data_IF_404805223276
#
_entry.id   IF_404805223276
#
_cell.length_a   1.000
_cell.length_b   1.000
_cell.length_c   1.000
_cell.angle_alpha   90.00
_cell.angle_beta   90.00
_cell.angle_gamma   90.00
#
_symmetry.space_group_name_H-M   'P 1'
#
loop_
_entity.id
_entity.type
_entity.pdbx_description
1 polymer ?
#
# COMPACT_ATOMS: atom_id res chain seq x y z
N UNK A 1 -17.33 37.32 -12.14
CA UNK A 1 -16.40 36.25 -12.42
C UNK A 1 -15.60 36.29 -11.11
N UNK A 2 -15.86 35.78 -9.96
CA UNK A 2 -14.67 36.84 -9.34
C UNK A 2 -13.63 36.04 -9.30
N UNK A 3 -12.91 36.86 -9.53
CA UNK A 3 -11.01 36.19 -9.45
C UNK A 3 -10.18 35.82 -8.39
N UNK A 4 -10.54 34.11 -8.13
CA UNK A 4 -9.85 33.47 -7.20
C UNK A 4 -8.09 33.98 -6.68
N UNK A 5 -8.31 34.79 -6.10
CA UNK A 5 -6.63 35.73 -5.90
C UNK A 5 -6.40 34.49 -4.23
N UNK A 6 -5.95 33.38 -3.92
CA UNK A 6 -5.70 33.19 -3.49
C UNK A 6 -4.34 32.42 -3.64
N UNK A 7 -3.28 32.46 -2.53
CA UNK A 7 -1.90 31.90 -2.71
C UNK A 7 -2.44 30.35 -1.61
N UNK A 8 -0.89 29.97 -2.44
CA UNK A 8 -0.75 28.57 -1.81
C UNK A 8 0.73 28.97 -1.21
N UNK A 9 1.24 28.76 -0.13
CA UNK A 9 2.14 28.85 0.93
C UNK A 9 2.20 27.19 1.25
N UNK A 10 3.90 26.66 0.72
CA UNK A 10 4.56 25.20 1.49
C UNK A 10 4.68 26.01 2.94
N UNK A 11 4.45 25.11 4.20
CA UNK A 11 4.60 25.68 5.17
C UNK A 11 5.84 24.26 5.85
N UNK A 12 5.99 23.49 5.19
CA UNK A 12 6.50 21.99 5.51
C UNK A 12 5.97 20.93 4.29
N UNK A 13 7.49 20.40 3.62
CA UNK A 13 7.58 19.28 2.86
C UNK A 13 8.92 18.37 3.27
N UNK A 14 8.52 17.33 3.27
CA UNK A 14 9.15 16.28 3.71
C UNK A 14 9.12 15.13 2.28
N UNK A 15 9.90 13.97 2.41
CA UNK A 15 9.77 12.99 1.60
C UNK A 15 8.44 12.20 1.34
N UNK A 16 7.77 11.99 2.97
CA UNK A 16 6.02 11.75 3.09
C UNK A 16 5.05 12.43 3.46
N UNK A 17 5.42 13.39 3.93
CA UNK A 17 4.67 14.77 3.86
C UNK A 17 4.92 15.97 4.09
N UNK A 18 3.62 16.20 3.43
CA UNK A 18 3.93 18.00 2.77
C UNK A 18 2.15 18.58 3.71
N UNK A 19 2.55 20.24 4.12
CA UNK A 19 1.82 20.71 4.89
C UNK A 19 1.94 21.96 3.83
N UNK A 20 0.46 22.24 3.79
CA UNK A 20 0.15 23.35 2.74
C UNK A 20 -1.15 24.58 3.25
N UNK A 21 -0.44 25.95 3.08
CA UNK A 21 -1.59 26.84 3.89
C UNK A 21 -2.14 27.45 2.53
N UNK A 22 -3.95 27.87 2.72
CA UNK A 22 -4.00 28.05 1.25
C UNK A 22 -4.81 29.49 1.92
N UNK A 23 -4.41 30.63 1.89
CA UNK A 23 -5.03 32.16 2.36
C UNK A 23 -4.78 33.10 0.73
N UNK A 24 -5.49 34.17 1.13
CA UNK A 24 -6.84 34.49 1.52
C UNK A 24 -7.70 33.49 1.10
N UNK A 25 -9.12 33.41 2.05
CA UNK A 25 -10.43 33.11 1.31
C UNK A 25 -11.42 33.33 2.04
N UNK A 26 -12.56 33.39 0.91
CA UNK A 26 -13.77 34.03 2.08
C UNK A 26 -14.74 32.99 2.78
N UNK A 27 -14.85 33.69 3.66
CA UNK A 27 -15.66 33.04 4.41
C UNK A 27 -16.98 31.43 4.05
N UNK A 28 -16.38 30.25 4.93
CA UNK A 28 -17.36 29.15 4.30
C UNK A 28 -16.51 28.61 3.00
N UNK A 29 -15.73 29.16 2.53
CA UNK A 29 -14.68 28.41 1.35
C UNK A 29 -13.73 27.33 1.77
N UNK A 30 -13.02 27.55 2.83
CA UNK A 30 -12.52 26.82 3.63
C UNK A 30 -12.95 25.51 3.81
N UNK A 31 -14.50 25.26 4.32
CA UNK A 31 -15.08 23.84 4.33
C UNK A 31 -15.02 23.43 3.56
N UNK A 32 -15.68 24.02 1.87
CA UNK A 32 -15.87 23.62 0.87
C UNK A 32 -14.67 22.68 0.22
N UNK A 33 -13.61 23.82 0.18
CA UNK A 33 -12.28 23.27 -0.79
C UNK A 33 -11.49 21.87 0.08
N UNK A 34 -11.20 22.25 1.38
CA UNK A 34 -10.85 21.43 2.52
C UNK A 34 -11.44 19.52 2.16
N UNK A 35 -13.02 19.77 2.11
CA UNK A 35 -13.58 18.55 2.03
C UNK A 35 -13.63 18.02 0.56
N UNK A 36 -13.51 18.89 -0.37
CA UNK A 36 -13.44 18.48 -1.56
C UNK A 36 -11.85 18.02 -1.71
N UNK A 37 -10.60 18.41 -1.56
CA UNK A 37 -9.43 18.22 -1.98
C UNK A 37 -8.87 17.01 -0.81
N UNK A 38 -9.84 16.81 -0.10
CA UNK A 38 -9.46 15.47 1.16
C UNK A 38 -10.50 13.98 0.10
N UNK A 39 -11.13 14.59 -0.46
CA UNK A 39 -11.98 13.40 -1.19
C UNK A 39 -11.07 12.76 -2.25
N UNK A 40 -10.51 14.08 -3.13
CA UNK A 40 -10.20 14.08 -3.99
C UNK A 40 -8.81 12.88 -3.94
N UNK A 41 -7.63 13.50 -3.13
CA UNK A 41 -6.74 12.99 -2.69
C UNK A 41 -6.78 11.38 -2.15
N UNK A 42 -7.67 11.20 -1.40
CA UNK A 42 -7.83 10.16 -0.84
C UNK A 42 -8.35 8.84 -1.65
N UNK A 43 -8.99 9.74 -2.83
CA UNK A 43 -9.54 8.36 -3.46
C UNK A 43 -10.01 8.70 -4.67
N UNK A 44 -9.12 9.77 -5.71
CA UNK A 44 -9.15 10.01 -7.25
C UNK A 44 -7.63 9.81 -7.89
N UNK A 45 -6.60 9.77 -6.66
CA UNK A 45 -5.50 9.39 -7.18
C UNK A 45 -5.47 8.17 -7.85
N UNK A 46 -4.90 7.78 -8.97
CA UNK A 46 -4.20 6.35 -9.79
C UNK A 46 -3.28 6.11 -8.33
N UNK A 47 -2.81 4.59 -8.27
CA UNK A 47 -2.39 3.87 -7.37
C UNK A 47 -2.29 2.60 -7.46
N UNK A 48 -1.27 1.75 -6.91
CA UNK A 48 -1.55 0.07 -7.31
C UNK A 48 -1.25 -0.70 -5.86
N UNK A 49 -1.98 -1.42 -6.07
CA UNK A 49 -1.78 -2.16 -4.25
C UNK A 49 -2.08 -3.72 -4.65
N UNK A 50 -2.05 -4.58 -3.69
CA UNK A 50 -2.25 -5.89 -3.64
C UNK A 50 -3.85 -6.34 -3.52
N UNK A 51 -4.27 -7.15 -4.29
CA UNK A 51 -5.79 -7.18 -3.76
C UNK A 51 -5.90 -8.29 -3.69
N UNK A 52 -4.92 -9.70 -4.30
CA UNK A 52 -5.33 -10.98 -3.87
C UNK A 52 -3.78 -11.59 -3.18
N UNK A 53 -3.66 -12.50 -2.52
CA UNK A 53 -2.66 -12.99 -2.06
C UNK A 53 -2.49 -14.74 -1.06
N UNK A 54 -2.46 -15.54 -2.27
CA UNK A 54 -2.55 -17.30 -1.86
C UNK A 54 -1.00 -17.46 -1.56
N UNK A 55 -1.35 -17.92 -0.01
CA UNK A 55 0.15 -18.47 0.95
C UNK A 55 -0.08 -19.58 1.15
N UNK A 56 1.29 -20.46 0.23
CA UNK A 56 1.31 -22.12 0.52
C UNK A 56 1.41 -22.14 1.75
N UNK A 57 0.50 -23.29 1.86
CA UNK A 57 0.37 -24.52 3.52
C UNK A 57 -0.78 -23.65 4.79
N UNK A 58 -1.20 -22.23 4.01
CA UNK A 58 -2.47 -21.76 4.86
C UNK A 58 -3.81 -22.11 4.27
N UNK A 59 -4.35 -23.25 4.88
CA UNK A 59 -5.73 -23.22 4.55
C UNK A 59 -7.02 -22.10 4.95
N UNK A 60 -6.57 -21.19 6.13
CA UNK A 60 -7.34 -20.44 6.38
C UNK A 60 -6.64 -19.19 6.97
N UNK A 61 -7.17 -17.98 6.94
CA UNK A 61 -6.59 -16.71 7.37
C UNK A 61 -6.27 -16.56 8.91
N UNK A 62 -6.69 -17.34 9.40
CA UNK A 62 -6.06 -17.83 10.80
C UNK A 62 -5.08 -18.84 11.09
N UNK A 63 -4.82 -19.46 9.91
CA UNK A 63 -3.50 -20.62 10.09
C UNK A 63 -2.45 -19.95 10.63
N UNK A 64 -1.43 -20.83 11.34
CA UNK A 64 0.10 -20.36 11.54
C UNK A 64 0.32 -21.19 10.68
N UNK A 65 1.73 -20.55 10.43
CA UNK A 65 2.65 -21.12 9.28
C UNK A 65 4.39 -22.05 10.41
N UNK A 66 4.34 -23.34 10.14
CA UNK A 66 5.61 -24.06 10.99
C UNK A 66 6.76 -22.98 10.68
N UNK A 67 7.47 -22.78 11.18
CA UNK A 67 8.51 -22.36 11.12
C UNK A 67 8.41 -20.08 10.77
N UNK A 68 7.90 -20.08 10.90
CA UNK A 68 7.50 -18.71 9.83
C UNK A 68 6.65 -18.19 12.06
N UNK A 69 7.09 -17.05 12.01
CA UNK A 69 7.43 -16.23 13.30
C UNK A 69 5.61 -15.64 13.48
N UNK A 70 5.52 -14.78 12.80
CA UNK A 70 4.09 -14.22 12.39
C UNK A 70 3.33 -14.93 11.61
N UNK A 71 2.09 -14.83 11.63
CA UNK A 71 0.52 -15.54 11.83
C UNK A 71 0.26 -15.01 10.53
N UNK A 72 -0.80 -15.62 9.72
CA UNK A 72 -1.45 -15.19 8.17
C UNK A 72 -2.19 -14.13 8.11
N UNK A 73 -2.58 -13.59 9.61
CA UNK A 73 -3.22 -12.37 9.61
C UNK A 73 -2.60 -11.41 9.31
N UNK A 74 -0.77 -11.17 10.14
CA UNK A 74 -0.02 -10.49 10.19
C UNK A 74 1.00 -10.34 9.22
N UNK A 75 0.67 -11.15 8.21
CA UNK A 75 1.49 -11.79 6.82
C UNK A 75 0.85 -10.81 6.16
N UNK A 76 -0.66 -10.92 5.98
CA UNK A 76 -1.44 -10.26 5.61
C UNK A 76 -1.35 -8.43 5.51
N UNK A 77 -1.34 -8.32 6.83
CA UNK A 77 -1.49 -6.78 6.97
C UNK A 77 0.01 -6.09 6.63
N UNK A 78 0.74 -6.93 6.46
CA UNK A 78 2.30 -6.66 6.14
C UNK A 78 2.25 -6.21 4.76
N UNK A 79 1.48 -7.26 4.09
CA UNK A 79 1.40 -7.41 2.74
C UNK A 79 0.80 -5.97 2.34
N UNK A 80 -0.31 -5.85 3.27
CA UNK A 80 -0.60 -4.05 3.13
C UNK A 80 0.00 -2.59 2.92
N UNK A 81 0.76 -3.17 3.48
CA UNK A 81 1.79 -1.90 3.92
C UNK A 81 2.69 -1.56 2.73
N UNK A 82 2.56 -2.44 1.86
CA UNK A 82 3.56 -2.27 0.57
C UNK A 82 3.34 -1.32 -0.31
N UNK A 83 3.72 -0.31 -0.69
CA UNK A 83 4.33 0.30 -1.72
C UNK A 83 4.83 -0.24 -2.96
N UNK A 84 3.43 -0.35 -3.74
CA UNK A 84 4.17 -0.57 -5.19
C UNK A 84 3.59 1.11 -6.46
N UNK A 85 4.64 1.16 -6.79
CA UNK A 85 4.55 1.73 -8.43
C UNK A 85 4.09 0.97 -9.28
N UNK A 86 2.75 1.28 -10.14
CA UNK A 86 2.86 0.56 -11.69
C UNK A 86 2.74 1.62 -12.46
N UNK A 87 3.18 0.95 -13.76
CA UNK A 87 3.01 1.89 -15.27
C UNK A 87 2.11 1.04 -16.18
N UNK A 88 0.95 0.36 -15.44
CA UNK A 88 0.62 -0.68 -16.96
C UNK A 88 -1.28 -0.25 -16.28
N UNK A 89 -1.83 -1.04 -17.75
CA UNK A 89 -3.12 -0.89 -17.54
C UNK A 89 -3.74 -2.39 -16.85
N UNK A 90 -3.59 -3.60 -16.92
CA UNK A 90 -3.72 -4.83 -16.94
C UNK A 90 -3.66 -4.87 -15.49
N UNK A 91 -4.17 -6.20 -15.14
CA UNK A 91 -3.83 -6.92 -13.40
C UNK A 91 -2.15 -7.52 -13.62
N UNK A 92 -1.63 -7.66 -12.45
CA UNK A 92 -0.17 -8.39 -12.70
C UNK A 92 0.15 -8.83 -11.48
N UNK A 93 0.46 -10.29 -12.14
CA UNK A 93 0.70 -11.66 -11.16
C UNK A 93 2.67 -11.02 -10.51
N UNK A 94 2.74 -11.16 -9.24
CA UNK A 94 4.33 -10.97 -8.71
C UNK A 94 3.90 -12.35 -7.51
N UNK A 95 6.05 -12.72 -7.38
CA UNK A 95 6.08 -13.93 -6.29
C UNK A 95 7.02 -13.76 -5.66
N UNK A 96 6.26 -14.23 -4.15
CA UNK A 96 7.43 -14.43 -3.11
C UNK A 96 8.23 -16.01 -2.76
N UNK A 97 8.92 -16.09 -2.80
CA UNK A 97 9.58 -17.19 -2.29
C UNK A 97 10.61 -16.66 -1.82
N UNK A 98 10.88 -17.51 -0.14
CA UNK A 98 11.77 -17.12 0.69
C UNK A 98 11.85 -18.93 1.28
N UNK A 99 13.25 -19.08 1.59
CA UNK A 99 13.46 -20.72 2.01
C UNK A 99 14.62 -20.49 2.93
N UNK A 100 14.73 -21.30 4.15
CA UNK A 100 15.76 -21.35 5.15
C UNK A 100 15.73 -19.50 6.15
N UNK A 101 16.34 -19.76 6.88
CA UNK A 101 16.44 -19.12 8.31
C UNK A 101 16.64 -17.71 8.08
N UNK A 102 15.57 -15.98 7.12
CA UNK A 102 16.02 -15.43 6.80
C UNK A 102 14.63 -14.37 7.26
N UNK A 103 14.99 -13.02 7.14
CA UNK A 103 14.00 -11.72 7.27
C UNK A 103 13.48 -11.88 5.68
N UNK A 104 12.19 -11.98 5.59
CA UNK A 104 11.32 -11.67 4.05
C UNK A 104 11.22 -10.16 4.05
N UNK A 105 12.00 -9.50 3.48
CA UNK A 105 11.63 -8.42 2.94
C UNK A 105 10.98 -8.20 1.79
N UNK A 106 10.14 -6.64 1.69
CA UNK A 106 9.44 -6.55 0.41
C UNK A 106 10.02 -6.81 -1.25
N UNK A 107 11.34 -5.67 -0.62
CA UNK A 107 12.56 -5.70 -2.08
C UNK A 107 12.34 -7.65 -2.69
N UNK A 108 12.60 -8.24 -1.74
CA UNK A 108 12.56 -9.77 -2.07
C UNK A 108 11.13 -10.25 -2.94
N UNK A 109 10.26 -9.38 -3.48
CA UNK A 109 9.36 -10.05 -4.43
C UNK A 109 9.81 -9.58 -5.62
N UNK A 110 9.77 -10.72 -6.48
CA UNK A 110 9.65 -11.07 -7.71
C UNK A 110 8.62 -10.44 -8.33
N UNK A 111 8.83 -9.17 -8.73
CA UNK A 111 7.55 -8.32 -10.01
C UNK A 111 8.29 -8.19 -11.14
N UNK A 112 7.09 -8.28 -12.11
CA UNK A 112 7.03 -8.05 -13.50
C UNK A 112 8.09 -6.11 -13.78
N UNK A 113 8.81 -6.27 -14.77
CA UNK A 113 9.12 -4.97 -15.11
C UNK A 113 8.11 -3.61 -15.12
N UNK A 114 7.18 -3.75 -15.09
CA UNK A 114 6.36 -3.06 -15.20
C UNK A 114 5.86 -2.48 -13.50
N UNK A 115 6.13 -3.10 -12.34
CA UNK A 115 6.37 -3.08 -10.89
C UNK A 115 7.15 -2.89 -10.39
N UNK A 116 7.22 -1.77 -9.80
CA UNK A 116 8.30 -1.47 -8.52
C UNK A 116 7.93 -1.15 -6.89
N UNK A 117 8.88 -2.17 -6.53
CA UNK A 117 8.49 -2.07 -4.58
C UNK A 117 8.96 -0.88 -4.42
N UNK A 118 8.55 0.27 -4.02
CA UNK A 118 9.03 1.30 -3.21
C UNK A 118 9.78 1.65 -2.02
N UNK A 119 9.08 0.59 -1.01
CA UNK A 119 9.13 0.51 0.25
C UNK A 119 10.11 -1.00 0.38
N UNK A 120 11.38 -1.03 -0.10
CA UNK A 120 12.11 -2.77 -0.09
C UNK A 120 12.23 -2.92 1.22
N UNK A 121 12.50 -1.89 2.17
CA UNK A 121 13.15 -2.41 3.11
C UNK A 121 11.83 -2.70 4.54
N UNK A 122 10.69 -3.02 4.16
CA UNK A 122 9.68 -3.16 4.54
C UNK A 122 9.88 -4.86 5.20
N UNK A 123 10.11 -5.06 6.48
CA UNK A 123 9.65 -6.72 6.96
C UNK A 123 8.60 -6.96 6.94
N UNK A 124 8.14 -8.15 6.22
CA UNK A 124 7.37 -8.95 5.80
C UNK A 124 7.13 -10.18 6.80
N UNK A 125 7.99 -10.92 6.78
CA UNK A 125 8.13 -12.05 7.21
C UNK A 125 9.41 -12.14 8.14
N UNK A 126 9.65 -13.13 9.08
CA UNK A 126 10.97 -13.97 9.67
C UNK A 126 10.43 -15.68 9.75
N UNK A 127 11.32 -16.18 9.00
CA UNK A 127 11.91 -17.42 8.87
C UNK A 127 12.80 -18.30 10.03
N UNK A 128 12.16 -18.97 11.17
CA UNK A 128 13.02 -19.05 11.45
C UNK A 128 13.88 -20.50 11.60
N UNK A 129 13.38 -21.41 11.02
CA UNK A 129 13.86 -22.72 10.49
C UNK A 129 14.10 -23.01 9.08
N UNK A 130 15.83 -23.81 9.16
CA UNK A 130 15.98 -24.29 7.61
C UNK A 130 15.48 -24.74 6.89
N UNK A 131 14.41 -25.73 6.90
CA UNK A 131 13.30 -26.69 5.97
C UNK A 131 12.39 -25.63 6.03
N UNK A 132 12.16 -24.35 6.59
CA UNK A 132 10.42 -23.36 6.07
C UNK A 132 10.63 -23.15 4.85
N UNK A 133 9.81 -23.27 3.78
CA UNK A 133 9.66 -23.04 2.63
C UNK A 133 8.25 -21.87 2.82
N UNK A 134 8.65 -20.58 2.28
CA UNK A 134 7.12 -19.82 2.43
C UNK A 134 7.07 -19.13 1.05
N UNK A 135 6.21 -19.37 0.76
CA UNK A 135 5.65 -19.08 -1.01
C UNK A 135 4.32 -18.63 -1.19
N UNK A 136 4.60 -16.72 -1.35
CA UNK A 136 3.22 -16.18 -1.50
C UNK A 136 3.17 -15.94 -3.34
N UNK A 137 1.89 -16.33 -3.33
CA UNK A 137 1.50 -15.46 -5.13
C UNK A 137 0.63 -14.29 -4.82
N UNK A 138 1.01 -13.02 -5.29
CA UNK A 138 -0.11 -11.87 -5.63
C UNK A 138 -0.38 -11.93 -7.17
N UNK A 139 -1.87 -12.08 -7.43
CA UNK A 139 -2.20 -12.65 -8.55
C UNK A 139 -3.37 -10.98 -8.91
N UNK A 140 -3.26 -9.94 -8.03
CA UNK A 140 -3.67 -8.73 -8.80
C UNK A 140 -3.04 -7.47 -7.98
N UNK A 141 -2.01 -7.69 -8.74
CA UNK A 141 -1.52 -5.44 -8.29
C UNK A 141 -2.07 -4.74 -9.48
N UNK A 142 -2.96 -3.82 -9.53
CA UNK A 142 -3.41 -3.30 -9.98
C UNK A 142 -4.25 -2.00 -9.08
N UNK A 143 -4.73 -1.24 -9.65
CA UNK A 143 -5.88 0.03 -9.49
C UNK A 143 -7.20 -0.17 -8.28
N UNK A 144 -6.93 0.07 -7.16
CA UNK A 144 -7.42 -0.37 -6.24
C UNK A 144 -9.31 0.00 -7.22
N UNK A 145 -9.71 -1.57 -7.22
CA UNK A 145 -11.07 -1.54 -7.52
C UNK A 145 -12.01 -1.16 -6.01
N UNK A 146 -13.26 -0.70 -6.55
CA UNK A 146 -14.30 -0.19 -5.59
C UNK A 146 -14.27 -0.80 -4.41
N UNK A 147 -14.24 -2.25 -4.26
CA UNK A 147 -13.84 -2.96 -3.09
C UNK A 147 -13.11 -2.75 -2.61
N UNK A 148 -11.99 -2.72 -3.31
CA UNK A 148 -10.52 -2.73 -2.28
C UNK A 148 -10.40 -1.50 -1.51
N UNK A 149 -11.08 -0.15 -2.37
CA UNK A 149 -11.18 0.83 -1.85
C UNK A 149 -11.83 1.18 -0.53
N UNK A 150 -13.43 -0.32 -0.61
CA UNK A 150 -13.81 -0.14 0.87
C UNK A 150 -13.29 -0.62 2.27
N UNK A 151 -12.43 -2.34 1.42
CA UNK A 151 -11.82 -2.02 2.53
C UNK A 151 -10.20 -2.13 3.06
N UNK A 152 -9.64 -1.53 2.39
CA UNK A 152 -8.69 -0.79 2.47
C UNK A 152 -8.43 0.78 3.44
N UNK A 153 -9.99 1.62 2.76
CA UNK A 153 -9.58 2.77 3.28
C UNK A 153 -9.43 2.92 5.05
N UNK A 154 -9.54 1.90 5.76
CA UNK A 154 -9.22 2.00 7.57
C UNK A 154 -7.66 2.67 7.65
N UNK A 155 -6.84 1.80 6.86
CA UNK A 155 -5.43 1.89 6.98
C UNK A 155 -4.82 3.35 6.51
N UNK A 156 -5.58 3.97 5.98
CA UNK A 156 -5.20 5.27 4.99
C UNK A 156 -5.36 6.34 5.81
N UNK A 157 -6.15 6.22 6.69
CA UNK A 157 -7.27 7.21 7.55
C UNK A 157 -6.12 7.32 8.87
N UNK A 158 -5.09 6.89 9.09
CA UNK A 158 -4.30 7.28 10.68
C UNK A 158 -3.03 7.88 10.08
#
# INVERSE_FOLDING_TARGET
MLALNFKTTALAETKDFGRFELAPLEPGYGLTLGNALRRVLLSSLPGAAITSATIEGATHQFTTLAGVKEDVVELLLNLKQVRLKYDGEAPVEAKLVAAGPAKVKAGGIDVPAKVSVVNKDLLLANLADKKTKLAIYLSKIGPPNTWVKSFWTPLFRR
#
